data_IF_077610205584
#
_entry.id   IF_077610205584
#
_cell.length_a   1.000
_cell.length_b   1.000
_cell.length_c   1.000
_cell.angle_alpha   90.00
_cell.angle_beta   90.00
_cell.angle_gamma   90.00
#
_symmetry.space_group_name_H-M   'P 1'
#
loop_
_entity.id
_entity.type
_entity.pdbx_description
1 polymer ?
#
# COMPACT_ATOMS: atom_id res chain seq x y z
N UNK A 1 1.69 39.89 30.16
CA UNK A 1 1.70 40.21 28.50
C UNK A 1 2.93 38.68 27.50
N UNK A 2 3.93 38.52 28.11
CA UNK A 2 4.99 37.39 27.56
C UNK A 2 4.55 35.98 27.35
N UNK A 3 3.04 35.68 27.88
CA UNK A 3 2.66 34.09 27.84
C UNK A 3 1.94 33.89 26.74
N UNK A 4 1.62 34.98 25.68
CA UNK A 4 0.84 34.81 24.87
C UNK A 4 1.51 35.03 23.44
N UNK A 5 3.02 35.26 23.43
CA UNK A 5 3.40 34.72 22.31
C UNK A 5 4.56 33.41 22.32
N UNK A 6 4.76 32.89 23.61
CA UNK A 6 5.38 31.17 23.55
C UNK A 6 4.65 30.19 22.81
N UNK A 7 3.26 30.43 23.38
CA UNK A 7 1.86 29.47 23.20
C UNK A 7 1.92 29.58 21.78
N UNK A 8 1.80 31.01 20.95
CA UNK A 8 1.52 31.21 19.61
C UNK A 8 2.62 31.08 18.65
N UNK A 9 4.16 30.73 18.72
CA UNK A 9 5.16 30.26 18.26
C UNK A 9 4.95 28.63 18.94
N UNK A 10 4.93 27.96 19.75
CA UNK A 10 4.93 26.64 20.00
C UNK A 10 3.53 26.08 18.69
N UNK A 11 2.06 27.08 18.72
CA UNK A 11 1.22 26.46 17.67
C UNK A 11 1.90 26.88 15.87
N UNK A 12 2.31 27.93 15.76
CA UNK A 12 3.13 28.14 14.80
C UNK A 12 4.10 26.80 14.80
N UNK A 13 4.91 26.69 15.21
CA UNK A 13 6.18 25.68 14.99
C UNK A 13 5.05 24.05 14.41
N UNK A 14 3.87 23.75 15.26
CA UNK A 14 3.34 22.59 14.68
C UNK A 14 2.95 22.92 13.86
N UNK A 15 2.14 23.63 13.38
CA UNK A 15 1.21 23.86 11.73
C UNK A 15 2.34 23.39 11.05
N UNK A 16 3.63 24.05 10.72
CA UNK A 16 4.42 24.33 10.12
C UNK A 16 5.06 22.54 10.16
N UNK A 17 5.23 22.12 10.86
CA UNK A 17 5.80 20.66 11.09
C UNK A 17 4.53 19.59 10.32
N UNK A 18 3.34 19.93 10.73
CA UNK A 18 2.69 19.03 9.53
C UNK A 18 2.54 19.84 7.71
N UNK A 19 2.84 20.78 7.96
CA UNK A 19 2.82 21.26 6.72
C UNK A 19 4.03 20.77 5.75
N UNK A 20 5.05 20.65 6.19
CA UNK A 20 6.43 20.32 5.85
C UNK A 20 6.02 18.42 5.54
N UNK A 21 5.56 17.92 6.43
CA UNK A 21 5.53 16.75 6.29
C UNK A 21 4.48 16.16 5.04
N UNK A 22 3.48 16.89 5.01
CA UNK A 22 2.53 17.05 3.91
C UNK A 22 2.94 17.48 2.86
N UNK A 23 4.04 18.39 2.61
CA UNK A 23 4.61 18.56 1.60
C UNK A 23 5.92 17.59 1.11
N UNK A 24 6.02 16.95 1.86
CA UNK A 24 7.19 16.03 1.95
C UNK A 24 6.39 14.76 0.97
N UNK A 25 5.22 14.31 1.90
CA UNK A 25 4.34 13.28 1.20
C UNK A 25 3.76 13.54 -0.63
N UNK A 26 3.29 14.84 -0.62
CA UNK A 26 2.66 15.25 -1.84
C UNK A 26 4.07 15.32 -2.85
N UNK A 27 4.79 15.51 -2.81
CA UNK A 27 5.81 15.59 -3.52
C UNK A 27 6.55 14.49 -3.75
N UNK A 28 6.65 13.58 -3.27
CA UNK A 28 6.84 12.20 -3.83
C UNK A 28 5.75 11.75 -4.52
N UNK A 29 4.24 11.95 -4.04
CA UNK A 29 3.18 11.47 -4.75
C UNK A 29 3.07 12.12 -5.81
N UNK A 30 3.50 13.04 -6.10
CA UNK A 30 3.47 14.11 -7.45
C UNK A 30 5.20 13.79 -8.50
N UNK A 31 5.46 12.84 -8.27
CA UNK A 31 7.22 12.34 -8.87
C UNK A 31 7.81 13.38 -8.90
N UNK A 32 8.08 14.72 -7.70
CA UNK A 32 9.13 15.53 -7.85
C UNK A 32 10.00 15.08 -7.34
N UNK A 33 11.22 15.16 -7.98
CA UNK A 33 12.32 14.61 -6.68
C UNK A 33 12.95 15.58 -6.35
N UNK A 34 13.12 16.61 -6.93
CA UNK A 34 13.60 17.89 -5.98
C UNK A 34 13.10 18.53 -5.21
N UNK A 35 11.60 18.76 -4.99
CA UNK A 35 10.79 19.03 -3.98
C UNK A 35 10.59 17.61 -2.83
N UNK A 36 10.97 16.59 -2.93
CA UNK A 36 10.81 15.50 -2.24
C UNK A 36 12.51 15.55 -1.68
N UNK A 37 13.12 15.89 -1.80
CA UNK A 37 14.60 16.22 -1.18
C UNK A 37 14.49 16.96 -0.47
N UNK A 38 14.03 18.26 -0.80
CA UNK A 38 14.13 19.47 -0.03
C UNK A 38 13.54 19.64 0.91
N UNK A 39 12.13 18.52 0.89
CA UNK A 39 11.30 18.75 1.84
C UNK A 39 11.64 17.89 3.07
N UNK A 40 12.64 16.68 2.33
CA UNK A 40 13.10 15.66 3.48
C UNK A 40 13.96 16.36 3.78
N UNK A 41 15.20 17.33 3.37
CA UNK A 41 16.25 18.20 4.08
C UNK A 41 15.86 18.98 4.88
N UNK A 42 14.38 19.74 4.92
CA UNK A 42 13.92 20.53 6.38
C UNK A 42 13.45 19.63 7.06
N UNK A 43 13.05 18.03 6.86
CA UNK A 43 12.83 17.30 8.18
C UNK A 43 13.32 16.95 9.28
N UNK A 44 14.83 17.06 8.09
CA UNK A 44 16.08 16.44 9.00
C UNK A 44 16.81 17.63 9.94
N UNK A 45 16.68 18.37 9.39
CA UNK A 45 17.35 19.81 9.91
C UNK A 45 16.63 20.78 10.72
N UNK A 46 15.29 20.25 10.98
CA UNK A 46 14.01 20.19 12.50
C UNK A 46 14.42 19.38 13.09
N UNK A 47 15.14 18.08 13.01
CA UNK A 47 15.56 17.23 14.14
C UNK A 47 14.18 16.45 14.13
N UNK A 48 13.84 16.06 13.24
CA UNK A 48 12.39 15.01 13.16
C UNK A 48 13.70 13.77 13.29
N UNK A 49 12.11 12.60 13.99
CA UNK A 49 12.92 11.27 14.14
C UNK A 49 13.29 10.73 12.48
N UNK A 50 14.34 10.11 12.38
CA UNK A 50 14.70 9.47 11.10
C UNK A 50 13.83 8.30 10.86
N UNK A 51 13.46 7.68 11.85
CA UNK A 51 12.14 6.70 11.82
C UNK A 51 10.80 7.00 11.39
N UNK A 52 10.47 7.56 11.82
CA UNK A 52 9.15 8.89 11.85
C UNK A 52 9.33 8.84 10.11
N UNK A 53 10.47 9.76 9.64
CA UNK A 53 10.31 9.46 7.85
C UNK A 53 10.33 8.36 7.43
N UNK A 54 11.23 7.95 7.92
CA UNK A 54 11.15 6.45 7.26
C UNK A 54 9.67 5.34 6.97
N UNK A 55 9.08 5.42 8.36
CA UNK A 55 7.65 5.33 8.31
C UNK A 55 6.69 5.86 6.89
N UNK A 56 6.60 7.17 6.91
CA UNK A 56 6.29 8.12 5.84
C UNK A 56 6.42 7.44 4.62
N UNK A 57 8.07 6.91 4.42
CA UNK A 57 8.06 6.68 3.06
C UNK A 57 7.56 4.98 3.01
N UNK A 58 7.82 4.35 4.00
CA UNK A 58 6.89 2.80 3.65
C UNK A 58 5.29 3.30 3.21
N UNK A 59 4.68 3.70 4.33
CA UNK A 59 2.99 4.29 4.06
C UNK A 59 2.99 4.51 2.29
N UNK A 60 3.93 5.33 2.09
CA UNK A 60 3.40 6.01 0.78
C UNK A 60 3.92 5.19 -0.15
N UNK A 61 5.29 4.02 0.24
CA UNK A 61 5.66 2.75 -1.41
C UNK A 61 4.12 1.88 -0.99
N UNK A 62 3.41 1.61 -0.13
CA UNK A 62 1.76 0.99 -0.27
C UNK A 62 1.02 1.72 -1.10
N UNK A 63 0.28 2.98 -0.08
CA UNK A 63 -0.71 3.94 -0.55
C UNK A 63 -0.17 4.01 -1.89
N UNK A 64 0.60 4.91 -2.54
CA UNK A 64 0.75 5.66 -3.48
C UNK A 64 1.74 4.78 -4.73
N UNK A 65 2.13 3.98 -4.46
CA UNK A 65 3.19 2.42 -4.85
C UNK A 65 2.63 1.30 -5.22
N UNK A 66 1.95 1.02 -4.48
CA UNK A 66 1.47 -0.49 -4.35
C UNK A 66 1.73 -1.01 -5.13
N UNK A 67 1.01 -1.98 -5.89
CA UNK A 67 1.80 -3.07 -7.15
C UNK A 67 2.17 -2.51 -8.01
N UNK A 68 2.42 -0.95 -8.37
CA UNK A 68 2.60 -0.90 -9.64
C UNK A 68 4.14 -0.88 -9.72
N UNK A 69 4.89 -1.15 -8.31
CA UNK A 69 6.47 -1.35 -8.22
C UNK A 69 6.64 -2.35 -6.50
N UNK A 70 6.51 -3.22 -6.40
CA UNK A 70 6.79 -4.03 -5.15
C UNK A 70 7.77 -3.74 -4.58
N UNK A 71 8.65 -3.47 -5.51
CA UNK A 71 10.22 -3.16 -4.68
C UNK A 71 9.95 -1.77 -4.04
N UNK A 72 9.09 -0.43 -4.09
CA UNK A 72 9.16 0.05 -3.16
C UNK A 72 9.01 0.21 -1.69
N UNK A 73 8.27 -0.71 -1.38
CA UNK A 73 7.98 -1.39 -0.13
C UNK A 73 9.24 -2.09 0.68
N UNK A 74 9.98 -2.76 -0.01
CA UNK A 74 11.34 -3.25 0.14
C UNK A 74 12.23 -2.88 0.30
N UNK A 75 12.02 -1.45 -0.34
CA UNK A 75 13.39 -0.35 -0.19
C UNK A 75 13.05 0.78 0.70
N UNK A 76 12.05 0.79 0.64
CA UNK A 76 11.17 1.68 1.84
C UNK A 76 11.27 0.96 3.28
N UNK A 77 11.53 -0.36 3.56
CA UNK A 77 11.47 -1.50 4.91
C UNK A 77 13.21 -1.32 4.89
N UNK A 78 13.93 -1.35 3.85
CA UNK A 78 15.54 -1.51 4.44
C UNK A 78 15.63 -0.38 5.15
N UNK A 79 15.18 0.95 4.04
CA UNK A 79 15.33 2.12 4.59
C UNK A 79 15.54 2.59 6.06
N UNK A 80 14.04 2.10 6.74
CA UNK A 80 13.49 1.85 7.74
C UNK A 80 14.74 1.31 8.92
N UNK A 81 14.98 0.01 8.69
CA UNK A 81 15.80 -0.87 9.37
C UNK A 81 17.42 -0.09 9.42
N UNK A 82 17.42 0.81 8.25
CA UNK A 82 19.40 1.43 8.19
C UNK A 82 18.53 2.40 9.50
N UNK A 83 17.95 3.36 9.25
CA UNK A 83 17.74 4.07 9.93
C UNK A 83 17.67 3.95 11.24
N UNK A 84 16.69 2.71 11.78
CA UNK A 84 17.06 2.07 13.06
C UNK A 84 18.53 1.71 13.54
N UNK A 85 19.31 1.34 12.69
CA UNK A 85 20.62 1.04 12.90
C UNK A 85 21.63 1.93 12.95
N UNK A 86 21.47 2.70 12.31
CA UNK A 86 22.62 3.68 11.67
C UNK A 86 22.58 4.71 12.57
N UNK A 87 21.03 5.48 12.59
CA UNK A 87 21.07 6.52 13.41
C UNK A 87 21.69 7.87 12.24
N UNK A 88 21.58 9.36 12.56
CA UNK A 88 22.30 10.28 12.34
C UNK A 88 23.45 10.62 12.45
N UNK A 89 24.57 11.02 11.96
CA UNK A 89 24.28 11.74 10.34
C UNK A 89 23.74 10.91 9.15
N UNK A 90 24.49 9.88 8.98
CA UNK A 90 24.78 8.88 8.04
C UNK A 90 23.28 8.30 7.25
N UNK A 91 22.42 8.14 8.41
CA UNK A 91 20.75 7.50 8.36
C UNK A 91 20.24 8.48 6.76
N UNK A 92 20.63 9.94 6.78
CA UNK A 92 20.11 10.58 5.82
C UNK A 92 20.18 10.05 4.62
N UNK A 93 21.30 9.73 4.17
CA UNK A 93 21.58 9.12 2.51
C UNK A 93 20.55 7.62 1.96
N UNK A 94 20.47 6.93 3.44
CA UNK A 94 19.35 5.61 3.15
C UNK A 94 18.03 6.21 3.10
N UNK A 95 17.39 7.39 3.67
CA UNK A 95 16.17 7.81 3.42
C UNK A 95 15.81 8.67 2.26
N UNK A 96 17.40 9.15 1.92
CA UNK A 96 17.49 9.82 0.81
C UNK A 96 17.09 8.79 -0.38
N UNK A 97 17.55 7.86 -0.25
CA UNK A 97 17.59 7.05 -1.47
C UNK A 97 16.11 6.04 -1.83
N UNK A 98 15.83 5.87 -0.43
CA UNK A 98 14.40 5.25 -0.04
C UNK A 98 13.30 6.44 -0.97
N UNK A 99 13.27 7.94 -0.54
CA UNK A 99 12.43 8.72 -0.74
C UNK A 99 12.36 8.94 -2.40
N UNK A 100 13.65 9.34 -2.98
CA UNK A 100 13.53 9.40 -4.64
C UNK A 100 12.98 7.81 -4.96
N UNK A 101 13.47 6.60 -4.77
CA UNK A 101 13.03 5.57 -5.09
C UNK A 101 11.43 5.56 -5.50
N UNK A 102 10.32 5.63 -4.41
CA UNK A 102 9.42 5.93 -4.18
C UNK A 102 8.66 6.95 -4.99
N UNK A 103 9.66 8.18 -5.02
CA UNK A 103 8.86 9.45 -5.87
C UNK A 103 9.20 8.88 -6.81
N UNK A 104 9.62 8.32 -7.63
CA UNK A 104 10.09 7.91 -9.24
C UNK A 104 9.36 6.77 -9.54
N UNK A 105 9.01 5.67 -8.57
CA UNK A 105 8.02 4.68 -9.07
C UNK A 105 7.00 4.83 -9.56
N UNK A 106 6.15 3.93 -10.60
CA UNK A 106 5.40 4.29 -11.01
C UNK A 106 3.66 4.27 -10.16
N UNK A 107 2.92 5.28 -10.24
CA UNK A 107 2.08 4.84 -8.72
C UNK A 107 0.57 4.17 -9.53
N UNK A 108 -0.24 3.76 -8.06
CA UNK A 108 -0.95 2.84 -7.96
C UNK A 108 -1.78 2.62 -6.71
N UNK A 109 -2.60 3.15 -6.23
CA UNK A 109 -3.22 3.83 -5.36
C UNK A 109 -4.55 2.48 -4.94
N UNK A 110 -4.58 1.23 -6.31
CA UNK A 110 -5.43 0.35 -6.21
C UNK A 110 -5.54 -0.48 -4.76
N UNK A 111 -4.52 -0.68 -3.69
CA UNK A 111 -4.76 -1.66 -2.57
C UNK A 111 -4.88 -0.48 -1.44
N UNK A 112 -5.27 0.59 -1.45
CA UNK A 112 -5.75 1.16 -0.49
C UNK A 112 -7.33 1.39 -1.13
N UNK A 113 -7.10 1.48 -2.29
CA UNK A 113 -8.97 2.16 -2.65
C UNK A 113 -9.51 1.23 -2.30
N UNK A 114 -8.95 -0.37 -2.84
CA UNK A 114 -9.60 -1.78 -2.56
C UNK A 114 -10.00 -2.07 -1.30
N UNK A 115 -9.14 -1.86 -0.05
CA UNK A 115 -9.08 -2.28 1.33
C UNK A 115 -10.52 -1.34 1.32
N UNK A 116 -10.12 -0.05 1.30
CA UNK A 116 -11.26 0.85 1.56
C UNK A 116 -12.73 0.58 1.33
N UNK A 117 -12.67 0.11 0.11
CA UNK A 117 -14.21 -0.22 -0.92
C UNK A 117 -14.91 -1.53 0.19
N UNK A 118 -13.28 -1.92 0.44
CA UNK A 118 -14.41 -3.54 0.74
C UNK A 118 -14.93 -2.98 2.39
N UNK A 119 -13.96 -2.50 3.51
CA UNK A 119 -14.33 -2.06 4.76
C UNK A 119 -15.91 -1.08 4.57
N UNK A 120 -15.78 -0.33 3.65
CA UNK A 120 -17.51 0.89 3.69
C UNK A 120 -18.27 -0.03 2.96
N UNK A 121 -18.14 -1.38 2.33
CA UNK A 121 -19.07 -2.49 1.92
C UNK A 121 -19.46 -3.18 3.22
N UNK A 122 -18.25 -4.01 3.88
CA UNK A 122 -18.98 -4.18 4.93
C UNK A 122 -19.69 -3.49 6.00
N UNK A 123 -19.44 -1.85 6.36
CA UNK A 123 -19.87 -1.03 7.04
C UNK A 123 -21.52 -0.67 6.70
N UNK A 124 -21.72 -0.66 5.65
CA UNK A 124 -22.71 -0.25 4.61
C UNK A 124 -23.61 -1.20 4.87
N UNK A 125 -23.15 -2.58 4.14
CA UNK A 125 -24.40 -3.42 4.00
C UNK A 125 -24.24 -4.97 5.11
N UNK A 126 -23.55 -4.97 5.90
CA UNK A 126 -22.97 -5.52 6.98
C UNK A 126 -22.44 -7.12 6.30
N UNK A 127 -22.38 -7.78 7.20
CA UNK A 127 -21.83 -8.88 7.28
C UNK A 127 -22.61 -9.94 6.35
N UNK A 128 -22.02 -10.23 5.39
CA UNK A 128 -22.33 -11.45 4.14
C UNK A 128 -21.77 -12.90 4.56
N UNK A 129 -22.68 -14.37 4.23
CA UNK A 129 -21.99 -15.79 4.53
C UNK A 129 -21.18 -15.63 3.46
N UNK A 130 -20.28 -17.17 4.49
CA UNK A 130 -18.82 -17.21 3.88
C UNK A 130 -19.83 -18.54 2.89
N UNK A 131 -19.33 -18.20 1.86
CA UNK A 131 -20.20 -19.44 0.76
C UNK A 131 -19.90 -20.77 1.45
N UNK A 132 -20.29 -21.62 1.25
CA UNK A 132 -20.44 -23.14 2.03
C UNK A 132 -19.04 -23.89 1.46
N UNK A 133 -19.03 -24.16 0.56
CA UNK A 133 -18.01 -24.59 0.54
C UNK A 133 -16.48 -23.86 0.25
N UNK A 134 -16.33 -23.13 0.76
CA UNK A 134 -15.30 -22.34 1.38
C UNK A 134 -14.53 -22.26 2.44
N UNK A 135 -15.75 -23.34 3.68
CA UNK A 135 -15.71 -23.02 5.11
C UNK A 135 -14.86 -23.78 5.40
N UNK A 136 -14.58 -23.80 6.05
CA UNK A 136 -13.55 -24.96 7.57
C UNK A 136 -14.41 -26.76 7.35
N UNK A 137 -13.58 -27.55 6.70
CA UNK A 137 -14.91 -28.72 6.33
C UNK A 137 -13.90 -29.44 7.96
N UNK A 138 -12.81 -28.89 8.97
CA UNK A 138 -12.80 -29.98 10.32
C UNK A 138 -14.25 -29.26 11.15
N UNK A 139 -15.09 -28.63 10.89
CA UNK A 139 -16.03 -28.68 12.03
C UNK A 139 -17.50 -29.80 11.85
N UNK A 140 -18.23 -29.92 12.81
CA UNK A 140 -19.54 -30.31 12.93
C UNK A 140 -20.19 -30.27 11.97
N UNK A 141 -20.74 -30.98 10.97
CA UNK A 141 -22.16 -30.53 10.50
C UNK A 141 -21.02 -29.92 8.71
N UNK A 142 -19.81 -30.43 8.30
CA UNK A 142 -19.24 -29.79 7.01
C UNK A 142 -19.81 -30.81 6.32
N UNK A 143 -20.69 -31.55 6.04
CA UNK A 143 -20.79 -32.47 4.82
C UNK A 143 -21.20 -32.30 4.12
N UNK A 144 -22.59 -31.37 4.42
CA UNK A 144 -23.50 -30.37 3.41
C UNK A 144 -22.94 -29.17 2.77
N UNK A 145 -21.26 -28.92 3.20
CA UNK A 145 -20.61 -27.68 2.40
C UNK A 145 -20.48 -27.57 1.10
N UNK A 146 -20.45 -28.44 0.51
CA UNK A 146 -20.45 -28.48 -1.01
C UNK A 146 -18.84 -29.15 -1.23
N UNK A 147 -18.49 -29.16 -2.71
CA UNK A 147 -17.43 -29.32 -2.87
C UNK A 147 -16.03 -28.00 -3.17
N UNK A 148 -15.31 -27.66 -2.72
CA UNK A 148 -13.86 -27.05 -2.81
C UNK A 148 -13.35 -27.45 -4.65
N UNK A 149 -13.42 -26.82 -5.36
CA UNK A 149 -12.36 -27.22 -6.58
C UNK A 149 -10.95 -26.74 -6.20
N UNK A 150 -9.99 -27.69 -5.68
CA UNK A 150 -8.44 -26.67 -5.70
C UNK A 150 -7.86 -26.42 -6.77
N UNK A 151 -7.36 -25.45 -6.96
CA UNK A 151 -6.58 -25.10 -8.25
C UNK A 151 -5.77 -25.64 -8.73
N UNK A 152 -5.00 -25.85 -7.50
CA UNK A 152 -3.81 -26.69 -7.90
C UNK A 152 -4.01 -28.41 -8.84
N UNK A 153 -4.88 -28.71 -8.80
CA UNK A 153 -5.51 -29.59 -9.38
C UNK A 153 -6.07 -29.23 -10.87
N UNK A 154 -5.91 -28.42 -11.75
CA UNK A 154 -6.23 -27.71 -12.71
C UNK A 154 -5.24 -26.94 -13.22
N UNK A 155 -5.38 -27.08 -15.06
CA UNK A 155 -4.54 -26.53 -15.68
C UNK A 155 -4.32 -24.91 -14.97
N UNK A 156 -3.14 -24.40 -14.95
CA UNK A 156 -2.28 -23.32 -14.98
C UNK A 156 -3.00 -22.68 -13.32
N UNK A 157 -3.27 -24.05 -12.12
CA UNK A 157 -2.94 -23.35 -11.07
C UNK A 157 -4.93 -22.69 -11.04
N UNK A 158 -5.64 -22.59 -11.77
CA UNK A 158 -6.76 -21.85 -12.10
C UNK A 158 -8.29 -22.44 -12.55
N UNK A 159 -9.26 -22.45 -11.67
CA UNK A 159 -10.45 -22.97 -11.92
C UNK A 159 -11.30 -22.02 -11.84
N UNK A 160 -12.67 -22.38 -12.38
CA UNK A 160 -13.75 -20.98 -12.34
C UNK A 160 -14.33 -21.44 -11.03
N UNK A 161 -14.28 -20.42 -10.17
CA UNK A 161 -15.18 -20.49 -8.93
C UNK A 161 -15.20 -19.61 -8.30
N UNK A 162 -16.69 -18.92 -7.73
CA UNK A 162 -16.61 -18.07 -7.19
C UNK A 162 -15.91 -17.90 -5.75
N UNK A 163 -15.70 -16.95 -5.51
CA UNK A 163 -14.97 -16.60 -3.94
C UNK A 163 -15.52 -15.69 -3.12
N UNK A 164 -16.55 -14.60 -3.62
CA UNK A 164 -16.90 -13.36 -2.81
C UNK A 164 -18.20 -14.36 -2.76
N UNK A 165 -18.80 -13.50 -1.47
CA UNK A 165 -19.84 -14.25 -0.93
C UNK A 165 -21.18 -13.55 -2.01
N UNK A 166 -22.28 -13.94 -1.87
CA UNK A 166 -23.68 -13.60 -3.00
C UNK A 166 -23.81 -12.51 -2.84
N UNK A 167 -24.55 -11.47 -3.98
CA UNK A 167 -24.54 -10.02 -3.83
C UNK A 167 -23.30 -9.48 -4.33
N UNK A 168 -21.93 -9.97 -4.62
CA UNK A 168 -21.20 -9.47 -4.78
C UNK A 168 -20.37 -10.40 -6.32
N UNK A 169 -20.11 -9.32 -7.57
CA UNK A 169 -19.14 -9.43 -8.70
C UNK A 169 -17.47 -9.23 -8.06
N UNK A 170 -17.16 -10.08 -9.30
CA UNK A 170 -15.49 -9.93 -9.23
C UNK A 170 -15.24 -8.57 -9.83
N UNK A 171 -13.90 -7.52 -9.53
CA UNK A 171 -14.10 -6.22 -9.50
C UNK A 171 -15.01 -5.16 -8.83
N UNK A 172 -15.88 -5.97 -7.69
CA UNK A 172 -16.30 -4.84 -6.94
C UNK A 172 -16.03 -4.26 -6.10
N UNK A 173 -14.53 -4.63 -5.63
CA UNK A 173 -13.21 -3.92 -4.95
C UNK A 173 -12.33 -3.81 -5.78
N UNK A 174 -11.54 -4.17 -6.40
CA UNK A 174 -10.42 -4.40 -6.73
C UNK A 174 -10.07 -3.66 -8.27
N UNK A 175 -9.61 -2.54 -8.27
CA UNK A 175 -9.47 -1.99 -9.73
C UNK A 175 -8.22 -1.33 -10.12
N UNK A 176 -7.38 -2.04 -10.84
CA UNK A 176 -5.81 -2.21 -11.24
C UNK A 176 -5.72 -0.79 -11.62
N UNK A 177 -4.56 0.39 -11.56
CA UNK A 177 -4.10 0.88 -12.44
C UNK A 177 -3.87 0.82 -13.55
N UNK A 178 -3.43 -0.41 -14.33
CA UNK A 178 -3.46 -0.19 -15.46
C UNK A 178 -1.42 0.44 -15.46
N UNK A 179 -0.50 0.01 -14.46
CA UNK A 179 0.43 0.48 -14.79
C UNK A 179 1.66 -0.54 -13.97
N UNK A 180 2.84 -0.27 -14.60
CA UNK A 180 4.03 -0.97 -13.88
C UNK A 180 4.26 -2.60 -13.97
N UNK A 181 4.02 -3.36 -12.86
CA UNK A 181 4.25 -4.19 -12.31
C UNK A 181 3.03 -4.83 -12.16
N UNK A 182 1.81 -4.27 -11.81
CA UNK A 182 0.58 -4.72 -11.88
C UNK A 182 -0.38 -5.17 -12.42
N UNK A 183 -0.01 -4.06 -13.96
CA UNK A 183 -0.41 -3.81 -15.44
C UNK A 183 -0.32 -5.51 -15.74
N UNK A 184 1.32 -5.56 -16.16
CA UNK A 184 1.78 -6.73 -16.58
C UNK A 184 1.27 -8.21 -15.92
N UNK A 185 0.93 -8.14 -14.37
CA UNK A 185 0.82 -8.91 -13.63
C UNK A 185 -0.97 -9.49 -14.00
N UNK A 186 -1.39 -8.30 -14.14
CA UNK A 186 -3.13 -8.71 -14.63
C UNK A 186 -3.10 -9.08 -16.24
N UNK A 187 -2.08 -8.99 -17.01
CA UNK A 187 -2.19 -9.35 -18.11
C UNK A 187 -2.04 -10.86 -18.37
N UNK A 188 -1.12 -11.27 -17.52
CA UNK A 188 -0.60 -12.60 -17.24
C UNK A 188 -1.76 -13.34 -16.76
N UNK A 189 -2.38 -12.86 -15.22
CA UNK A 189 -3.46 -13.69 -15.01
C UNK A 189 -4.62 -13.76 -15.88
N UNK A 190 -4.77 -12.97 -16.95
CA UNK A 190 -5.97 -13.09 -17.84
C UNK A 190 -5.56 -13.97 -18.17
N UNK A 191 -4.50 -14.28 -19.26
CA UNK A 191 -4.00 -15.18 -20.15
C UNK A 191 -4.00 -16.72 -19.21
N UNK A 192 -4.12 -16.69 -18.16
CA UNK A 192 -3.83 -18.00 -17.35
C UNK A 192 -5.41 -18.48 -17.70
N UNK A 193 -5.70 -17.40 -17.58
CA UNK A 193 -7.69 -17.64 -17.24
C UNK A 193 -8.04 -17.95 -18.79
N UNK A 194 -7.90 -17.68 -19.46
CA UNK A 194 -8.34 -17.42 -21.18
C UNK A 194 -7.89 -19.25 -21.40
N UNK A 195 -7.14 -19.75 -20.77
CA UNK A 195 -6.22 -20.86 -21.68
C UNK A 195 -4.75 -20.44 -22.99
N UNK A 196 -5.02 -19.26 -22.89
CA UNK A 196 -3.99 -18.90 -24.01
C UNK A 196 -2.47 -18.47 -23.43
N UNK A 197 -2.07 -19.77 -22.65
CA UNK A 197 -0.65 -19.59 -21.92
C UNK A 197 0.20 -19.72 -23.75
N UNK A 198 1.00 -18.61 -24.08
CA UNK A 198 2.19 -19.41 -24.97
C UNK A 198 2.73 -20.64 -24.30
N UNK A 199 2.84 -21.38 -25.22
CA UNK A 199 3.68 -22.53 -24.91
C UNK A 199 5.36 -22.81 -25.13
#
# INVERSE_FOLDING_TARGET
RVRSSAASDVYKRQDMHYDIISAFIKSMRGSDPDATIYWLARMIDAGEDPKFIARRIMIHASEDVGNADPQALLVAHAAFKSAEVIGYPECRINLAQAALYVCLAPKSNACEASIDAALADIHSSGLREVPSYLRDRHRPGSDDYGVYKYPHDYPEGWVDQRYLPEGLERGAFWQPAGRGWEEWRVEQSERDRSGNAPK
#
